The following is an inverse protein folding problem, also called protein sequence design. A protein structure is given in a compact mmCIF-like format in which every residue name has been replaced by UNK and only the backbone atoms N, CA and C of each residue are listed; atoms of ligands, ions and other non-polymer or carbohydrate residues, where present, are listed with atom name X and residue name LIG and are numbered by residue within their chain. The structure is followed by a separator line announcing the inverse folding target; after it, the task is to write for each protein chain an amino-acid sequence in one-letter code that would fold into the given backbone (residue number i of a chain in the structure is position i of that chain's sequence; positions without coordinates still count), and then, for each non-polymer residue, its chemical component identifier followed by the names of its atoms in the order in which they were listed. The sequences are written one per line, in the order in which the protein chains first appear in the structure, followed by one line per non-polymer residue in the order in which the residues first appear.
data_IF_177025712938
#
_entry.id   IF_177025712938
#
_cell.length_a   1.000
_cell.length_b   1.000
_cell.length_c   1.000
_cell.angle_alpha   90.00
_cell.angle_beta   90.00
_cell.angle_gamma   90.00
#
_symmetry.space_group_name_H-M   'P 1'
#
loop_
_entity.id
_entity.type
_entity.pdbx_description
1 polymer ?
#
# COMPACT_ATOMS: atom_id res chain seq x y z
N UNK A 1 2.01 -11.05 -16.09
CA UNK A 1 2.21 -10.18 -15.90
C UNK A 1 1.64 -9.40 -14.52
N UNK A 2 2.12 -8.62 -13.85
CA UNK A 2 1.84 -8.66 -12.34
C UNK A 2 1.15 -6.89 -12.36
N UNK A 3 0.51 -6.67 -11.63
CA UNK A 3 -0.41 -5.37 -11.10
C UNK A 3 0.37 -5.21 -9.31
N UNK A 4 0.85 -4.28 -9.71
CA UNK A 4 1.50 -3.49 -8.55
C UNK A 4 0.40 -2.21 -7.94
N UNK A 5 -0.64 -2.60 -6.66
CA UNK A 5 -1.10 -0.74 -6.63
C UNK A 5 -0.42 -0.09 -5.17
N UNK A 6 -0.27 0.77 -5.34
CA UNK A 6 -0.51 1.56 -4.06
C UNK A 6 -1.55 2.38 -3.38
N UNK A 7 -1.75 2.32 -2.31
CA UNK A 7 -2.70 2.36 -1.42
C UNK A 7 -2.83 3.94 -0.95
N UNK A 8 -3.76 5.16 -1.24
CA UNK A 8 -3.64 6.20 -0.64
C UNK A 8 -4.74 6.74 -1.00
N UNK A 9 -5.16 7.85 -1.14
CA UNK A 9 -6.04 9.29 -1.45
C UNK A 9 -5.85 10.06 -2.07
N UNK A 10 -6.84 10.41 -3.25
CA UNK A 10 -6.12 11.87 -4.84
C UNK A 10 -6.43 13.15 -3.20
N UNK A 11 -5.57 13.78 -4.41
CA UNK A 11 -5.66 15.39 -4.20
C UNK A 11 -4.25 15.82 -3.11
N UNK A 12 -3.88 16.97 -3.04
CA UNK A 12 -2.66 17.70 -2.96
C UNK A 12 -2.54 17.41 -1.03
N UNK A 13 -3.89 17.95 -0.54
CA UNK A 13 -3.82 17.29 1.09
C UNK A 13 -3.43 15.95 1.86
N UNK A 14 -3.62 15.12 1.22
CA UNK A 14 -3.22 13.77 1.54
C UNK A 14 -1.91 13.49 0.87
N UNK A 15 -1.02 14.37 0.25
CA UNK A 15 0.22 13.35 -0.32
C UNK A 15 1.18 13.17 0.52
N UNK A 16 0.73 13.51 1.72
CA UNK A 16 2.28 13.60 3.18
C UNK A 16 1.88 13.22 3.87
N UNK A 17 0.60 12.11 4.11
CA UNK A 17 -0.52 11.71 5.53
C UNK A 17 0.65 9.90 5.06
N UNK A 18 0.03 9.53 6.44
CA UNK A 18 0.42 7.86 6.53
C UNK A 18 -0.59 7.33 5.75
N UNK A 19 -1.78 7.20 5.70
CA UNK A 19 -2.65 6.54 4.56
C UNK A 19 -2.16 6.62 3.35
N UNK A 20 -0.90 7.76 2.78
CA UNK A 20 -0.88 7.43 1.27
C UNK A 20 0.47 6.89 1.13
N UNK A 21 1.11 6.10 2.05
CA UNK A 21 2.56 5.39 2.36
C UNK A 21 2.36 4.61 0.85
N UNK A 22 1.66 3.66 0.72
CA UNK A 22 1.66 3.43 -1.04
C UNK A 22 2.04 4.25 -2.06
N UNK A 23 0.86 5.07 -2.40
CA UNK A 23 1.52 6.22 -2.92
C UNK A 23 2.81 6.83 -2.88
N UNK A 24 3.78 6.70 -1.81
CA UNK A 24 4.76 7.51 -1.84
C UNK A 24 6.06 6.04 -2.10
N UNK A 25 5.31 4.95 -1.91
CA UNK A 25 6.33 3.80 -2.45
C UNK A 25 6.09 3.60 -4.51
N UNK A 26 5.39 3.84 -4.60
CA UNK A 26 5.17 4.23 -6.04
C UNK A 26 5.49 5.53 -6.58
N UNK A 27 5.84 6.20 -6.15
CA UNK A 27 5.85 7.92 -6.47
C UNK A 27 7.72 7.66 -6.99
N UNK A 28 8.28 6.82 -6.27
CA UNK A 28 9.85 6.23 -6.14
C UNK A 28 9.82 5.19 -7.09
N UNK A 29 9.01 4.32 -7.40
CA UNK A 29 9.15 3.27 -8.24
C UNK A 29 8.68 3.38 -9.57
N UNK A 30 8.09 4.53 -9.80
CA UNK A 30 8.03 5.53 -11.41
C UNK A 30 8.72 5.59 -11.95
N UNK A 31 9.78 5.87 -10.99
CA UNK A 31 11.55 6.53 -11.20
C UNK A 31 12.25 5.31 -11.88
N UNK A 32 11.42 3.80 -11.59
CA UNK A 32 12.68 2.51 -12.57
C UNK A 32 11.61 1.88 -12.89
N UNK A 33 12.74 1.38 -14.34
CA UNK A 33 11.76 0.85 -15.39
C UNK A 33 11.71 -1.14 -15.06
N UNK A 34 10.51 -2.01 -14.74
CA UNK A 34 10.41 -2.92 -13.88
C UNK A 34 9.29 -3.66 -14.67
N UNK A 35 8.72 -3.18 -15.75
CA UNK A 35 8.21 -3.94 -16.82
C UNK A 35 6.87 -4.40 -15.87
N UNK A 36 6.37 -3.81 -15.02
CA UNK A 36 5.10 -4.34 -14.24
C UNK A 36 4.07 -2.86 -14.77
N UNK A 37 2.97 -3.27 -14.31
CA UNK A 37 1.77 -2.36 -14.11
C UNK A 37 1.59 -2.29 -12.74
N UNK A 38 1.60 -0.23 -12.66
CA UNK A 38 1.87 0.77 -11.44
C UNK A 38 0.06 1.05 -12.03
N UNK A 39 -0.45 0.89 -10.44
CA UNK A 39 -1.10 1.56 -10.56
C UNK A 39 -1.70 2.58 -8.79
N UNK A 40 -2.02 3.50 -8.60
CA UNK A 40 -2.63 4.47 -7.46
C UNK A 40 -3.98 5.02 -8.14
N UNK A 41 -5.41 4.34 -6.84
CA UNK A 41 -6.20 4.23 -7.54
C UNK A 41 -6.75 6.14 -6.98
N UNK A 42 -7.88 6.31 -8.30
CA UNK A 42 -8.42 7.70 -7.86
C UNK A 42 -9.33 7.64 -7.17
N UNK A 43 -9.99 6.92 -6.56
CA UNK A 43 -11.49 6.51 -6.11
C UNK A 43 -11.48 6.88 -4.76
N UNK A 44 -10.42 7.57 -4.05
CA UNK A 44 -10.39 7.37 -2.83
C UNK A 44 -10.07 6.30 -1.66
N UNK A 45 -9.60 5.74 -0.52
CA UNK A 45 -9.15 5.07 0.05
C UNK A 45 -10.46 3.72 -0.19
N UNK A 46 -11.30 4.11 0.51
CA UNK A 46 -12.77 3.82 0.79
C UNK A 46 -13.47 2.50 -0.83
N UNK A 47 -12.69 3.32 -1.79
CA UNK A 47 -13.21 2.82 -2.78
C UNK A 47 -12.08 2.22 -4.14
N UNK A 48 -11.06 1.98 -3.27
CA UNK A 48 -10.27 1.20 -4.32
C UNK A 48 -10.31 0.20 -4.60
N UNK A 49 -11.04 -0.85 -4.44
CA UNK A 49 -11.34 -1.91 -4.75
C UNK A 49 -12.11 -1.68 -6.08
N UNK A 50 -12.94 -0.68 -6.35
CA UNK A 50 -13.35 -0.50 -7.90
C UNK A 50 -12.39 -0.74 -9.05
N UNK A 51 -11.80 0.51 -8.95
CA UNK A 51 -10.45 0.80 -9.85
C UNK A 51 -9.87 -0.33 -10.03
N UNK A 52 -9.01 -0.91 -8.49
CA UNK A 52 -8.11 -2.35 -8.83
C UNK A 52 -8.90 -3.40 -9.78
N UNK A 53 -10.23 -3.68 -9.47
CA UNK A 53 -11.23 -4.39 -10.26
C UNK A 53 -10.98 -4.37 -11.87
N UNK A 54 -11.53 -3.10 -12.05
CA UNK A 54 -11.44 -2.75 -12.96
C UNK A 54 -10.43 -2.72 -14.39
N UNK A 55 -9.08 -2.07 -13.53
CA UNK A 55 -7.83 -2.49 -14.11
C UNK A 55 -7.56 -4.06 -13.98
N UNK A 56 -7.48 -5.03 -13.24
CA UNK A 56 -7.12 -6.71 -13.53
C UNK A 56 -8.19 -6.85 -14.41
N UNK A 57 -9.26 -6.37 -15.16
CA UNK A 57 -10.52 -6.63 -15.95
C UNK A 57 -9.17 -6.60 -16.96
N UNK A 58 -9.13 -5.31 -17.01
CA UNK A 58 -8.67 -4.67 -18.53
C UNK A 58 -7.03 -5.68 -18.83
N UNK A 59 -6.00 -6.15 -17.72
CA UNK A 59 -5.02 -7.00 -17.77
C UNK A 59 -5.56 -8.26 -18.15
N UNK A 60 -6.92 -8.66 -17.93
CA UNK A 60 -6.86 -10.36 -17.53
C UNK A 60 -6.14 -11.19 -16.63
N UNK A 61 -5.54 -10.32 -15.61
CA UNK A 61 -4.92 -10.68 -14.68
C UNK A 61 -5.58 -12.02 -13.66
N UNK A 62 -5.25 -13.02 -12.38
CA UNK A 62 -5.81 -13.24 -11.69
C UNK A 62 -5.15 -12.52 -10.24
N UNK A 63 -5.68 -12.35 -8.99
CA UNK A 63 -5.76 -12.25 -8.20
C UNK A 63 -4.12 -12.42 -7.25
N UNK A 64 -3.36 -13.43 -8.02
CA UNK A 64 -2.39 -14.32 -7.72
C UNK A 64 -1.34 -13.35 -8.17
N UNK A 65 -1.32 -12.35 -8.91
CA UNK A 65 -0.53 -11.80 -9.67
C UNK A 65 -0.75 -10.33 -9.24
N UNK A 66 -1.43 -9.74 -8.28
CA UNK A 66 -2.36 -8.46 -7.56
C UNK A 66 -0.88 -8.78 -6.47
N UNK A 67 -0.25 -7.41 -6.82
CA UNK A 67 0.29 -6.61 -4.87
C UNK A 67 -0.05 -5.64 -4.70
N UNK A 68 -0.41 -5.28 -3.73
CA UNK A 68 -1.08 -4.18 -2.50
C UNK A 68 -0.16 -3.47 -1.66
N UNK A 69 0.64 -2.57 -1.98
CA UNK A 69 1.38 -2.03 -0.98
C UNK A 69 0.59 -0.61 -0.35
N UNK A 70 0.50 -0.72 1.05
CA UNK A 70 -0.52 0.06 1.72
C UNK A 70 0.35 0.05 2.88
N UNK A 71 -0.45 1.47 3.86
CA UNK A 71 0.52 1.50 5.32
C UNK A 71 -0.53 0.53 6.61
N UNK A 72 0.43 0.39 7.60
CA UNK A 72 0.00 -0.30 8.40
C UNK A 72 0.25 0.11 10.11
N UNK A 73 -0.82 0.17 10.91
CA UNK A 73 -0.63 0.71 12.04
C UNK A 73 0.19 -0.28 13.52
N UNK A 74 0.28 -1.62 12.93
CA UNK A 74 0.61 -2.57 13.56
C UNK A 74 2.20 -2.72 13.81
N UNK A 75 2.79 -2.13 12.51
CA UNK A 75 4.35 -2.40 12.14
C UNK A 75 4.96 -1.05 12.59
N UNK A 76 6.12 -1.17 13.19
CA UNK A 76 6.94 -0.03 13.52
C UNK A 76 7.21 0.48 12.42
N UNK A 77 6.82 2.34 12.17
CA UNK A 77 7.83 2.83 11.22
C UNK A 77 8.81 2.52 10.96
N UNK A 78 9.88 2.47 9.38
CA UNK A 78 11.13 2.12 9.19
C UNK A 78 10.75 0.56 8.94
N UNK A 79 9.83 0.02 9.44
CA UNK A 79 9.57 -1.57 9.54
C UNK A 79 8.84 -2.14 7.84
N UNK A 80 8.81 -3.16 7.27
CA UNK A 80 7.79 -3.74 6.80
C UNK A 80 7.51 -4.74 6.54
N UNK A 81 6.06 -5.55 6.27
CA UNK A 81 6.37 -7.18 6.15
C UNK A 81 5.37 -7.19 5.10
N UNK A 82 5.53 -9.01 4.43
CA UNK A 82 4.63 -9.83 3.63
C UNK A 82 3.89 -10.24 3.84
N UNK A 83 2.53 -10.34 3.54
CA UNK A 83 1.54 -11.16 3.84
C UNK A 83 0.60 -11.28 2.74
N UNK A 84 0.12 -12.71 2.49
CA UNK A 84 -1.08 -12.84 1.61
C UNK A 84 -1.92 -13.60 2.37
N UNK A 85 -3.02 -13.50 1.68
CA UNK A 85 -4.23 -14.36 1.90
C UNK A 85 -4.73 -13.93 3.52
N UNK A 86 -4.50 -12.86 3.78
CA UNK A 86 -5.07 -12.66 5.40
C UNK A 86 -5.96 -11.25 5.11
N UNK A 87 -7.16 -11.45 6.18
CA UNK A 87 -7.73 -10.04 6.16
C UNK A 87 -7.42 -8.71 6.18
N UNK A 88 -8.13 -7.67 6.19
CA UNK A 88 -8.03 -6.19 6.15
C UNK A 88 -7.55 -5.41 7.33
N UNK A 89 -7.92 -6.18 8.36
CA UNK A 89 -7.30 -5.81 9.87
C UNK A 89 -7.78 -4.32 9.98
N UNK A 90 -8.96 -4.11 9.51
CA UNK A 90 -9.86 -2.68 9.66
C UNK A 90 -8.99 -1.57 8.30
N UNK A 91 -8.07 -1.93 7.90
CA UNK A 91 -7.26 -1.29 6.52
C UNK A 91 -8.66 -0.98 5.23
N UNK A 92 -9.50 0.27 5.59
CA UNK A 92 -10.23 0.35 4.32
C UNK A 92 -10.22 0.13 3.15
N UNK A 93 -8.98 0.13 2.33
CA UNK A 93 -8.50 0.35 0.82
C UNK A 93 -8.86 -1.48 0.45
N UNK A 94 -7.86 -1.79 1.80
CA UNK A 94 -7.66 -3.51 1.72
C UNK A 94 -9.00 -4.08 2.16
N UNK A 95 -10.29 -3.43 2.68
CA UNK A 95 -11.34 -4.04 2.82
C UNK A 95 -12.12 -3.81 1.26
N UNK A 96 -11.82 -2.65 1.03
CA UNK A 96 -12.75 -2.38 -0.30
C UNK A 96 -11.94 -3.26 -1.50
N UNK A 97 -11.07 -4.10 -1.71
CA UNK A 97 -9.92 -4.89 -2.64
C UNK A 97 -11.02 -6.05 -2.29
N UNK A 98 -10.76 -6.64 -1.19
CA UNK A 98 -11.15 -7.55 -0.71
C UNK A 98 -12.84 -7.47 -1.29
N UNK A 99 -13.38 -7.20 -0.32
CA UNK A 99 -15.40 -7.02 -0.97
C UNK A 99 -15.20 -6.88 -2.71
N UNK A 100 -14.57 -5.80 -3.35
CA UNK A 100 -14.72 -5.70 -4.97
C UNK A 100 -14.01 -7.42 -5.77
N UNK A 101 -13.02 -7.86 -5.30
CA UNK A 101 -12.65 -9.17 -6.16
C UNK A 101 -13.39 -10.72 -5.48
N UNK A 102 -14.32 -10.70 -4.17
CA UNK A 102 -14.66 -11.28 -3.83
C UNK A 102 -13.74 -12.56 -3.14
N UNK A 103 -12.46 -11.82 -2.86
CA UNK A 103 -11.15 -13.00 -2.32
C UNK A 103 -10.23 -11.72 -1.67
N UNK A 104 -9.60 -12.94 -1.05
CA UNK A 104 -8.11 -12.10 -0.20
C UNK A 104 -6.58 -12.92 -0.39
N UNK A 105 -6.74 -13.68 -1.65
CA UNK A 105 -5.77 -14.30 -2.42
C UNK A 105 -5.03 -13.21 -3.01
N UNK A 106 -4.15 -12.25 -2.36
CA UNK A 106 -3.36 -11.65 -3.52
C UNK A 106 -2.43 -11.45 -2.19
N UNK A 107 -1.28 -10.73 -2.57
CA UNK A 107 -0.03 -9.98 -1.78
C UNK A 107 -0.06 -8.95 -1.31
N UNK A 108 0.51 -8.75 -0.34
CA UNK A 108 0.51 -7.21 0.52
C UNK A 108 1.70 -7.24 0.75
N UNK A 109 3.05 -5.47 0.48
CA UNK A 109 3.87 -5.29 1.01
C UNK A 109 2.91 -4.04 1.99
N UNK A 110 2.94 -4.37 3.58
CA UNK A 110 2.56 -3.80 4.80
C UNK A 110 3.85 -2.94 5.01
N UNK A 111 3.39 -1.28 4.95
CA UNK A 111 4.43 -0.16 5.53
C UNK A 111 3.99 -0.20 6.90
N UNK A 112 5.02 -0.32 7.74
CA UNK A 112 5.05 0.22 9.03
C UNK A 112 4.86 1.82 9.36
N UNK A 113 3.55 1.93 10.20
CA UNK A 113 3.57 3.09 10.25
C UNK A 113 3.08 3.98 11.93
N UNK A 114 3.72 2.95 13.07
CA UNK A 114 3.02 2.52 14.23
C UNK A 114 4.32 3.64 14.40
N UNK A 115 3.98 4.68 15.67
CA UNK A 115 5.10 5.59 16.00
C UNK A 115 5.60 5.01 17.28
N UNK A 116 6.84 5.10 17.81
CA UNK A 116 7.95 4.71 18.70
C UNK A 116 7.02 4.95 19.91
N UNK A 117 5.80 5.77 20.28
CA UNK A 117 5.19 6.34 21.26
C UNK A 117 4.15 5.39 21.39
N UNK A 118 3.94 4.36 20.18
CA UNK A 118 2.82 3.39 20.36
C UNK A 118 1.40 3.38 19.62
N UNK A 119 0.80 2.56 19.63
CA UNK A 119 -0.36 2.59 18.91
C UNK A 119 -1.39 3.90 19.34
N UNK A 120 -1.75 4.81 18.07
CA UNK A 120 -2.67 5.95 18.83
C UNK A 120 -4.29 5.19 19.12
N UNK A 121 -5.12 6.08 19.84
CA UNK A 121 -6.41 5.94 20.23
C UNK A 121 -6.80 5.52 18.89
N UNK A 122 -7.25 6.81 18.53
CA UNK A 122 -7.61 7.40 17.10
C UNK A 122 -6.83 6.84 15.73
N UNK A 123 -7.09 5.35 15.60
CA UNK A 123 -6.33 5.26 14.33
C UNK A 123 -6.86 6.01 12.79
N UNK A 124 -8.10 6.09 12.68
CA UNK A 124 -8.68 6.65 11.30
C UNK A 124 -8.58 7.93 11.32
N UNK A 125 -8.01 9.08 12.41
CA UNK A 125 -7.84 10.20 12.31
C UNK A 125 -6.29 10.27 12.14
N UNK A 126 -5.30 9.72 12.82
CA UNK A 126 -3.90 9.36 12.61
C UNK A 126 -3.82 9.01 11.72
N UNK A 127 -4.09 7.82 10.53
CA UNK A 127 -3.49 7.19 8.73
C UNK A 127 -3.56 8.94 8.78
N UNK A 128 -4.88 10.23 8.66
CA UNK A 128 -5.14 11.24 7.73
C UNK A 128 -3.98 12.42 7.98
N UNK A 129 -3.35 12.01 8.97
CA UNK A 129 -2.08 13.01 9.79
C UNK A 129 -0.66 12.53 8.81
N UNK A 130 0.15 13.83 8.52
CA UNK A 130 0.98 13.98 7.67
C UNK A 130 1.89 13.09 8.77
N UNK A 131 3.14 12.78 7.90
CA UNK A 131 4.62 12.53 8.92
C UNK A 131 5.21 13.08 9.51
N UNK A 132 5.96 13.50 10.45
CA UNK A 132 6.00 14.55 11.25
C UNK A 132 7.83 14.23 10.83
N UNK A 133 8.24 15.27 10.77
CA UNK A 133 9.98 16.00 10.20
C UNK A 133 10.85 14.56 10.86
N UNK A 134 10.45 14.52 12.02
CA UNK A 134 11.93 13.62 12.94
C UNK A 134 10.99 11.90 11.81
N UNK A 135 10.42 11.66 11.70
CA UNK A 135 10.04 10.51 11.12
C UNK A 135 10.07 10.03 9.68
N UNK A 136 10.65 11.15 8.84
CA UNK A 136 10.85 11.06 7.51
C UNK A 136 12.59 10.21 7.32
N UNK A 137 13.03 10.03 8.20
CA UNK A 137 14.32 9.24 7.69
C UNK A 137 13.92 7.69 7.96
N UNK A 138 12.58 7.68 9.04
CA UNK A 138 12.42 6.27 9.12
C UNK A 138 11.63 5.78 8.06
N UNK A 139 10.72 6.68 7.76
CA UNK A 139 9.68 6.95 6.22
C UNK A 139 10.82 6.44 5.32
N UNK A 140 11.66 6.97 4.43
CA UNK A 140 12.07 6.60 3.61
C UNK A 140 13.36 5.21 3.84
N UNK A 141 13.35 4.56 5.24
CA UNK A 141 13.96 3.44 5.41
C UNK A 141 12.86 2.81 4.95
N UNK A 142 11.63 2.39 5.70
CA UNK A 142 10.82 1.77 5.04
C UNK A 142 10.21 1.83 3.73
N UNK A 143 10.24 3.38 2.49
CA UNK A 143 9.89 3.10 1.48
C UNK A 143 11.74 2.11 1.29
N UNK A 144 12.41 2.20 1.34
CA UNK A 144 13.81 1.47 1.04
C UNK A 144 13.56 -0.27 0.63
N UNK A 145 13.26 -0.61 2.43
CA UNK A 145 12.49 -1.48 2.41
C UNK A 145 11.51 -2.52 1.90
N UNK A 146 10.38 -1.81 1.21
CA UNK A 146 9.48 -2.12 0.67
C UNK A 146 9.96 -2.30 -0.92
N UNK A 147 10.61 -1.61 -1.48
CA UNK A 147 11.06 -1.42 -2.91
C UNK A 147 12.29 -2.73 -3.17
N UNK A 148 13.02 -3.08 -2.07
CA UNK A 148 13.47 -3.89 -1.81
C UNK A 148 12.81 -5.66 -1.77
N UNK A 149 11.93 -5.38 -0.99
CA UNK A 149 11.05 -6.46 -0.58
C UNK A 149 10.04 -6.70 -2.02
N UNK A 150 9.78 -5.72 -3.11
CA UNK A 150 9.09 -5.85 -4.25
C UNK A 150 9.57 -6.40 -5.10
N UNK A 151 11.27 -5.93 -5.16
CA UNK A 151 12.16 -6.32 -5.88
C UNK A 151 12.10 -8.06 -6.28
N UNK A 152 12.54 -8.47 -4.63
CA UNK A 152 12.82 -9.94 -4.21
C UNK A 152 11.54 -10.58 -4.92
N UNK A 153 10.35 -9.78 -4.32
CA UNK A 153 8.85 -10.94 -5.08
C UNK A 153 9.11 -10.95 -6.53
N UNK A 154 9.45 -10.26 -6.76
CA UNK A 154 9.51 -10.21 -8.68
C UNK A 154 10.32 -11.30 -9.22
N UNK A 155 11.27 -11.49 -8.10
CA UNK A 155 12.26 -12.58 -8.99
C UNK A 155 11.64 -13.61 -8.48
N UNK A 156 10.72 -13.55 -8.00
CA UNK A 156 10.45 -15.13 -7.68
C UNK A 156 9.46 -15.74 -7.94
N UNK A 157 8.96 -15.29 -8.86
CA UNK A 157 7.44 -15.02 -9.82
C UNK A 157 7.71 -15.25 -11.66
#
# INVERSE_FOLDING_TARGET
MHLIIGLGNPGKKYEKTRHNAGFMVLDVLEKKELGVRLLKPDTFMNNSGSAVKKEMQKLKIKSQNLLVIHDDIDIPLGKTKVSKGSGSAGHKGVESIIQALGTKDFTRIRIGILPPEGKPEDVETFVLKNFKKEELPLLKAAIASALSTLTSKLNEI
#
